data_IF_042244370191
#
_entry.id   IF_042244370191
#
_cell.length_a   1.000
_cell.length_b   1.000
_cell.length_c   1.000
_cell.angle_alpha   90.00
_cell.angle_beta   90.00
_cell.angle_gamma   90.00
#
_symmetry.space_group_name_H-M   'P 1'
#
loop_
_entity.id
_entity.type
_entity.pdbx_description
1 polymer ?
#
# COMPACT_ATOMS: atom_id res chain seq x y z
N UNK A 1 -26.31 -16.33 21.99
CA UNK A 1 -25.91 -16.31 20.77
C UNK A 1 -24.79 -17.71 21.14
N UNK A 2 -25.00 -18.53 20.61
CA UNK A 2 -23.77 -19.87 20.38
C UNK A 2 -22.53 -19.00 20.49
N UNK A 3 -21.76 -18.81 21.20
CA UNK A 3 -20.02 -18.45 20.87
C UNK A 3 -19.72 -19.69 20.04
N UNK A 4 -19.06 -19.09 18.73
CA UNK A 4 -18.18 -20.07 18.23
C UNK A 4 -17.20 -19.82 18.10
N UNK A 5 -15.84 -21.50 18.48
CA UNK A 5 -14.65 -21.10 18.13
C UNK A 5 -14.65 -21.32 16.99
N UNK A 6 -13.50 -20.65 16.47
CA UNK A 6 -13.40 -20.15 14.84
C UNK A 6 -11.60 -20.48 14.94
N UNK A 7 -11.42 -21.77 13.93
CA UNK A 7 -9.61 -21.45 13.48
C UNK A 7 -9.67 -21.53 12.14
N UNK A 8 -8.63 -20.52 11.67
CA UNK A 8 -8.32 -19.93 10.45
C UNK A 8 -7.06 -20.35 9.71
N UNK A 9 -7.13 -20.87 9.13
CA UNK A 9 -6.36 -21.33 8.00
C UNK A 9 -5.69 -21.59 6.83
N UNK A 10 -4.80 -21.64 6.01
CA UNK A 10 -4.57 -21.91 4.68
C UNK A 10 -3.54 -23.37 4.16
N UNK A 11 -3.03 -24.00 5.27
CA UNK A 11 -2.92 -25.00 5.04
C UNK A 11 -4.00 -26.74 4.67
N UNK A 12 -3.66 -26.84 3.35
CA UNK A 12 -4.70 -27.69 3.24
C UNK A 12 -4.19 -29.11 4.09
N UNK A 13 -3.18 -29.50 4.63
CA UNK A 13 -3.15 -30.79 5.48
C UNK A 13 -3.69 -30.33 6.69
N UNK A 14 -3.87 -29.35 7.00
CA UNK A 14 -4.41 -28.62 8.27
C UNK A 14 -5.74 -28.67 8.27
N UNK A 15 -6.47 -28.56 7.18
CA UNK A 15 -7.68 -28.22 6.88
C UNK A 15 -8.19 -30.12 6.80
N UNK A 16 -7.91 -30.72 6.10
CA UNK A 16 -8.15 -31.86 5.81
C UNK A 16 -8.05 -33.06 7.41
N UNK A 17 -6.65 -32.59 8.05
CA UNK A 17 -6.82 -33.41 9.44
C UNK A 17 -8.29 -32.82 10.48
N UNK A 18 -8.66 -31.46 10.61
CA UNK A 18 -9.67 -30.76 11.43
C UNK A 18 -10.98 -31.74 10.40
N UNK A 19 -11.33 -31.50 9.09
CA UNK A 19 -12.61 -31.84 8.63
C UNK A 19 -12.92 -33.42 8.81
N UNK A 20 -11.33 -34.82 9.08
CA UNK A 20 -11.26 -35.44 9.12
C UNK A 20 -11.74 -35.78 10.41
N UNK A 21 -10.95 -35.02 11.70
CA UNK A 21 -11.67 -35.10 13.10
C UNK A 21 -13.14 -34.99 13.44
N UNK A 22 -14.23 -34.76 12.57
CA UNK A 22 -15.66 -34.86 12.29
C UNK A 22 -15.51 -33.47 14.30
N UNK A 23 -15.34 -32.66 14.02
CA UNK A 23 -15.53 -31.71 14.97
C UNK A 23 -16.23 -30.37 14.39
N UNK A 24 -16.03 -29.99 13.21
CA UNK A 24 -16.51 -28.58 12.70
C UNK A 24 -18.13 -29.02 12.40
N UNK A 25 -18.78 -27.65 11.99
CA UNK A 25 -20.72 -27.26 11.72
C UNK A 25 -20.22 -26.38 10.76
N UNK A 26 -19.36 -25.61 10.64
CA UNK A 26 -18.89 -24.82 9.47
C UNK A 26 -17.95 -24.81 9.07
N UNK A 27 -17.37 -25.10 7.59
CA UNK A 27 -16.49 -24.80 6.69
C UNK A 27 -16.73 -23.46 5.68
N UNK A 28 -15.83 -22.55 6.08
CA UNK A 28 -16.05 -21.16 5.21
C UNK A 28 -14.88 -21.21 4.26
N UNK A 29 -14.93 -21.37 2.90
CA UNK A 29 -13.69 -21.41 1.99
C UNK A 29 -13.72 -20.27 1.34
N UNK A 30 -12.61 -19.11 1.05
CA UNK A 30 -12.32 -18.46 0.17
C UNK A 30 -11.45 -19.13 -1.57
N UNK A 31 -11.76 -19.08 -1.35
CA UNK A 31 -11.14 -19.78 -3.35
C UNK A 31 -9.85 -18.73 -3.79
N UNK A 32 -10.18 -17.67 -3.36
CA UNK A 32 -8.85 -16.38 -3.81
C UNK A 32 -7.75 -16.55 -2.79
N UNK A 33 -7.87 -17.36 -1.67
CA UNK A 33 -7.13 -17.42 -0.41
C UNK A 33 -6.19 -18.63 -0.22
N UNK A 34 -6.49 -19.89 -1.46
CA UNK A 34 -5.84 -21.18 -1.45
C UNK A 34 -6.03 -21.63 -2.93
N UNK A 35 -5.02 -22.05 -3.08
CA UNK A 35 -4.52 -21.72 -4.83
C UNK A 35 -4.57 -23.71 -4.55
N UNK A 36 -4.73 -24.33 -3.78
CA UNK A 36 -5.49 -25.93 -3.45
C UNK A 36 -6.55 -25.85 -4.07
N UNK A 37 -7.36 -25.00 -4.09
CA UNK A 37 -9.03 -25.22 -3.54
C UNK A 37 -9.56 -25.30 -5.04
N UNK A 38 -9.98 -26.39 -5.30
CA UNK A 38 -10.44 -26.69 -7.16
C UNK A 38 -11.89 -27.89 -6.57
N UNK A 39 -12.38 -28.14 -8.00
CA UNK A 39 -13.65 -29.26 -8.26
C UNK A 39 -13.46 -30.57 -7.80
N UNK A 40 -11.68 -30.78 -7.57
CA UNK A 40 -11.38 -32.30 -7.09
C UNK A 40 -11.48 -32.31 -6.08
N UNK A 41 -10.65 -31.27 -5.48
CA UNK A 41 -10.57 -31.37 -3.84
C UNK A 41 -11.78 -31.45 -3.00
N UNK A 42 -12.90 -30.59 -3.42
CA UNK A 42 -14.12 -30.41 -3.31
C UNK A 42 -14.84 -31.53 -3.08
N UNK A 43 -14.55 -32.59 -4.06
CA UNK A 43 -15.07 -34.27 -3.84
C UNK A 43 -14.45 -35.33 -3.01
N UNK A 44 -13.15 -34.47 -2.65
CA UNK A 44 -12.13 -35.38 -1.69
C UNK A 44 -12.74 -34.80 -0.32
N UNK A 45 -14.10 -33.27 -0.29
CA UNK A 45 -14.24 -32.83 1.26
C UNK A 45 -15.45 -33.46 1.57
N UNK A 46 -15.33 -34.48 2.11
CA UNK A 46 -16.73 -35.17 2.34
C UNK A 46 -16.87 -34.50 4.07
N UNK A 47 -17.55 -34.10 4.43
CA UNK A 47 -17.95 -32.94 5.41
C UNK A 47 -18.54 -34.70 6.17
N UNK A 48 -18.61 -34.64 7.48
CA UNK A 48 -19.51 -35.57 8.13
C UNK A 48 -20.62 -34.79 8.24
N UNK A 49 -21.58 -35.62 8.04
CA UNK A 49 -23.32 -35.61 8.11
C UNK A 49 -24.26 -34.29 8.73
N UNK A 50 -23.56 -33.35 9.08
CA UNK A 50 -24.09 -31.97 9.47
C UNK A 50 -23.24 -30.87 9.38
N UNK A 51 -22.22 -30.70 8.74
CA UNK A 51 -21.33 -29.64 8.73
C UNK A 51 -21.84 -29.20 7.12
N UNK A 52 -21.81 -27.45 7.29
CA UNK A 52 -21.78 -27.10 6.31
C UNK A 52 -20.48 -26.01 5.25
N UNK A 53 -20.70 -26.62 4.35
CA UNK A 53 -19.97 -25.68 3.37
C UNK A 53 -19.90 -24.48 2.69
N UNK A 54 -19.56 -23.79 2.44
CA UNK A 54 -19.53 -22.56 2.30
C UNK A 54 -18.15 -22.14 1.72
N UNK A 55 -18.79 -21.61 0.27
CA UNK A 55 -17.67 -21.42 -0.76
C UNK A 55 -18.17 -19.95 -1.09
N UNK A 56 -16.70 -19.27 -0.60
CA UNK A 56 -16.32 -17.59 -0.77
C UNK A 56 -15.81 -17.59 -2.08
N UNK A 57 -16.55 -16.54 -3.46
CA UNK A 57 -15.86 -16.76 -4.98
C UNK A 57 -16.20 -15.60 -5.08
N UNK A 58 -14.85 -14.81 -5.94
CA UNK A 58 -15.26 -13.20 -6.80
C UNK A 58 -16.14 -13.56 -8.60
N UNK A 59 -16.29 -12.70 -8.68
CA UNK A 59 -17.45 -13.03 -10.01
C UNK A 59 -16.26 -13.49 -10.97
N UNK A 60 -14.91 -13.34 -11.44
CA UNK A 60 -13.80 -14.43 -11.79
C UNK A 60 -13.91 -15.87 -11.84
N UNK A 61 -14.26 -16.44 -10.42
CA UNK A 61 -14.34 -17.63 -10.01
C UNK A 61 -15.81 -18.28 -9.61
N UNK A 62 -16.87 -17.44 -9.18
CA UNK A 62 -17.94 -18.30 -8.90
C UNK A 62 -18.52 -18.94 -10.08
N UNK A 63 -18.10 -19.09 -11.78
CA UNK A 63 -18.64 -20.03 -12.28
C UNK A 63 -18.02 -21.36 -12.18
N UNK A 64 -16.53 -21.43 -11.83
CA UNK A 64 -15.69 -22.73 -11.52
C UNK A 64 -15.90 -22.99 -10.24
N UNK A 65 -16.79 -22.37 -9.36
CA UNK A 65 -17.10 -22.70 -7.66
C UNK A 65 -18.34 -23.47 -7.90
N UNK A 66 -19.59 -22.70 -8.87
CA UNK A 66 -20.46 -23.44 -9.26
C UNK A 66 -20.58 -24.67 -9.74
N UNK A 67 -19.76 -24.90 -10.77
CA UNK A 67 -19.64 -26.46 -11.66
C UNK A 67 -18.73 -27.33 -10.53
N UNK A 68 -18.48 -26.79 -9.47
CA UNK A 68 -17.74 -27.71 -8.04
C UNK A 68 -18.91 -28.04 -7.29
N UNK A 69 -20.21 -27.74 -7.33
CA UNK A 69 -21.50 -28.10 -6.61
C UNK A 69 -22.01 -28.35 -6.23
N UNK A 70 -22.42 -29.66 -7.76
CA UNK A 70 -23.48 -29.76 -8.31
C UNK A 70 -23.82 -31.04 -7.74
N UNK A 71 -23.73 -31.33 -6.51
CA UNK A 71 -24.18 -32.82 -5.62
C UNK A 71 -23.92 -32.35 -3.80
N UNK A 72 -24.15 -31.43 -2.92
CA UNK A 72 -24.02 -32.29 -1.84
C UNK A 72 -24.65 -30.67 -0.91
N UNK A 73 -25.37 -30.37 0.08
CA UNK A 73 -25.74 -29.42 0.92
C UNK A 73 -24.03 -28.32 1.22
N UNK A 74 -24.14 -28.01 0.19
CA UNK A 74 -23.06 -26.20 -0.25
C UNK A 74 -23.87 -25.19 -0.40
N UNK A 75 -22.77 -24.03 -0.28
CA UNK A 75 -23.44 -22.35 -0.42
C UNK A 75 -22.36 -21.99 -0.38
N UNK A 76 -22.96 -21.25 -1.82
CA UNK A 76 -21.94 -20.08 -2.80
C UNK A 76 -22.43 -18.68 -1.93
N UNK A 77 -20.86 -17.72 -2.07
CA UNK A 77 -21.07 -16.37 -1.31
C UNK A 77 -20.54 -15.74 -2.03
N UNK A 78 -21.23 -15.14 -3.09
CA UNK A 78 -20.17 -13.76 -3.90
C UNK A 78 -20.05 -12.66 -3.49
N UNK A 79 -18.51 -12.63 -3.48
CA UNK A 79 -17.45 -11.14 -3.17
C UNK A 79 -18.54 -9.87 -3.71
N UNK A 80 -18.61 -8.91 -2.90
CA UNK A 80 -18.57 -8.87 -1.93
C UNK A 80 -19.54 -9.08 -0.81
N UNK A 81 -18.75 -9.83 0.80
CA UNK A 81 -19.54 -10.70 1.32
C UNK A 81 -20.51 -9.51 2.66
N UNK A 82 -22.23 -9.83 2.28
CA UNK A 82 -23.10 -9.04 3.43
C UNK A 82 -23.21 -9.44 4.51
N UNK A 83 -23.30 -9.03 5.65
CA UNK A 83 -23.93 -10.22 7.12
C UNK A 83 -25.09 -10.57 6.65
N UNK A 84 -26.11 -9.99 5.61
CA UNK A 84 -27.36 -10.33 5.46
C UNK A 84 -27.58 -11.75 4.57
N UNK A 85 -26.42 -12.07 3.63
CA UNK A 85 -25.97 -13.07 2.75
C UNK A 85 -25.58 -14.23 2.90
N UNK A 86 -24.90 -14.07 4.99
CA UNK A 86 -24.36 -15.15 5.53
C UNK A 86 -25.80 -16.01 6.13
N UNK A 87 -25.45 -17.21 6.57
CA UNK A 87 -25.59 -18.18 7.55
C UNK A 87 -25.97 -17.31 8.94
N UNK A 88 -27.46 -16.72 9.77
CA UNK A 88 -27.28 -16.59 10.98
C UNK A 88 -26.47 -17.10 11.88
N UNK A 89 -26.11 -18.06 11.78
CA UNK A 89 -25.23 -18.78 12.90
C UNK A 89 -23.74 -18.68 12.54
N UNK A 90 -23.42 -17.71 11.12
CA UNK A 90 -22.02 -16.88 11.20
C UNK A 90 -21.84 -15.91 11.17
N UNK A 91 -23.20 -15.26 12.02
CA UNK A 91 -23.09 -13.95 12.76
C UNK A 91 -22.17 -13.29 13.66
N UNK A 92 -22.25 -14.10 14.48
CA UNK A 92 -20.57 -14.10 15.74
C UNK A 92 -19.46 -14.27 15.28
N UNK A 93 -19.13 -14.71 13.71
CA UNK A 93 -17.91 -14.64 13.18
C UNK A 93 -17.75 -13.61 12.69
N UNK A 94 -18.67 -13.13 11.63
CA UNK A 94 -18.89 -11.48 10.65
C UNK A 94 -18.50 -10.80 12.34
N UNK A 95 -19.12 -10.74 13.19
CA UNK A 95 -18.88 -9.61 14.67
C UNK A 95 -17.56 -9.69 14.63
N UNK A 96 -17.20 -10.82 14.90
CA UNK A 96 -15.30 -11.12 15.99
C UNK A 96 -14.56 -10.69 14.20
N UNK A 97 -14.92 -11.13 12.72
CA UNK A 97 -13.78 -10.82 12.24
C UNK A 97 -13.81 -9.39 11.24
N UNK A 98 -14.89 -9.60 11.29
CA UNK A 98 -16.08 -8.44 10.28
C UNK A 98 -16.32 -9.10 9.11
N UNK A 99 -17.14 -8.91 8.66
CA UNK A 99 -18.21 -9.63 7.77
C UNK A 99 -17.02 -9.19 6.36
N UNK A 100 -16.86 -8.05 6.60
CA UNK A 100 -16.38 -7.48 4.94
C UNK A 100 -14.29 -8.44 4.31
N UNK A 101 -14.47 -8.68 5.99
CA UNK A 101 -12.54 -9.17 5.78
C UNK A 101 -12.78 -10.82 5.87
N UNK A 102 -14.14 -11.07 6.13
CA UNK A 102 -14.25 -12.85 5.73
C UNK A 102 -13.60 -13.23 4.91
N UNK A 103 -14.25 -12.30 3.96
CA UNK A 103 -13.63 -12.70 1.94
C UNK A 103 -12.40 -12.36 2.00
N UNK A 104 -11.10 -12.35 3.07
CA UNK A 104 -10.02 -12.16 2.62
C UNK A 104 -8.84 -13.10 3.38
N UNK A 105 -9.65 -13.86 5.01
CA UNK A 105 -8.81 -14.91 4.83
C UNK A 105 -9.02 -16.27 4.88
N UNK A 106 -8.84 -17.21 4.74
CA UNK A 106 -8.38 -18.56 3.96
C UNK A 106 -9.36 -19.33 4.31
N UNK A 107 -9.20 -20.41 5.39
CA UNK A 107 -10.58 -21.34 5.30
C UNK A 107 -10.61 -21.34 6.99
N UNK A 108 -12.29 -20.55 6.87
CA UNK A 108 -12.75 -20.58 8.50
C UNK A 108 -12.98 -22.10 8.87
N UNK A 109 -12.49 -22.55 10.23
CA UNK A 109 -13.22 -24.01 10.52
C UNK A 109 -14.05 -23.69 11.73
N UNK A 110 -15.28 -23.32 11.98
CA UNK A 110 -16.55 -22.77 13.08
C UNK A 110 -17.14 -23.87 13.91
N UNK A 111 -16.94 -24.16 15.42
CA UNK A 111 -17.51 -25.59 15.72
C UNK A 111 -18.60 -24.61 17.07
N UNK A 112 -19.71 -24.60 16.71
CA UNK A 112 -20.76 -24.38 18.12
C UNK A 112 -20.04 -25.02 19.82
N UNK A 113 -20.21 -24.06 20.12
CA UNK A 113 -19.93 -24.69 22.07
C UNK A 113 -21.34 -25.35 22.17
N UNK A 114 -21.52 -26.62 22.02
CA UNK A 114 -22.47 -27.27 22.65
C UNK A 114 -22.13 -27.51 24.30
N UNK A 115 -23.03 -27.72 25.02
CA UNK A 115 -22.73 -27.55 26.70
C UNK A 115 -22.49 -29.28 27.20
N UNK A 116 -21.61 -28.81 27.69
CA UNK A 116 -20.39 -29.81 28.34
C UNK A 116 -19.95 -31.08 27.94
N UNK A 117 -18.56 -31.31 28.55
CA UNK A 117 -18.18 -32.30 29.32
C UNK A 117 -16.49 -31.84 29.82
N UNK A 118 -16.21 -31.98 30.94
CA UNK A 118 -14.77 -31.39 31.35
C UNK A 118 -13.99 -31.99 30.65
N UNK A 119 -13.06 -31.50 30.34
CA UNK A 119 -11.56 -31.66 30.58
C UNK A 119 -10.69 -30.91 30.71
N UNK A 120 -9.96 -31.58 32.42
CA UNK A 120 -8.91 -30.03 33.16
C UNK A 120 -7.82 -30.34 32.26
N UNK A 121 -7.19 -29.01 31.94
CA UNK A 121 -6.44 -28.88 31.72
C UNK A 121 -5.09 -29.35 32.30
N UNK A 122 -4.05 -30.09 31.38
CA UNK A 122 -3.19 -31.02 31.29
C UNK A 122 -1.54 -29.40 31.57
N UNK A 123 -0.99 -29.20 32.62
CA UNK A 123 -0.30 -28.50 33.15
C UNK A 123 1.20 -29.18 32.44
N UNK A 124 1.52 -28.25 31.19
CA UNK A 124 3.27 -27.58 31.15
C UNK A 124 3.72 -27.38 31.56
N UNK A 125 4.92 -27.52 32.18
CA UNK A 125 5.99 -26.98 33.37
C UNK A 125 7.11 -26.38 31.99
N UNK A 126 7.86 -25.16 32.51
CA UNK A 126 8.91 -24.92 31.90
C UNK A 126 10.26 -25.18 31.53
N UNK A 127 10.82 -24.92 31.23
CA UNK A 127 12.67 -25.15 30.77
C UNK A 127 13.37 -24.10 29.94
N UNK A 128 13.82 -23.42 31.29
CA UNK A 128 15.13 -22.81 31.00
C UNK A 128 16.50 -22.78 31.10
N UNK A 129 17.78 -21.90 30.90
CA UNK A 129 18.70 -22.27 29.54
C UNK A 129 19.92 -22.54 30.04
N UNK A 130 20.60 -22.33 28.86
CA UNK A 130 21.76 -22.82 28.91
C UNK A 130 22.49 -21.65 27.94
N UNK A 131 23.51 -20.93 28.85
CA UNK A 131 24.29 -20.05 28.32
C UNK A 131 25.71 -20.79 28.28
N UNK A 132 26.94 -20.97 27.42
CA UNK A 132 28.54 -20.58 27.12
C UNK A 132 28.49 -20.49 25.85
N UNK A 133 29.43 -19.17 26.03
CA UNK A 133 30.31 -17.76 25.59
C UNK A 133 31.83 -18.65 24.89
N UNK A 134 31.96 -18.00 23.67
CA UNK A 134 33.88 -17.45 23.49
C UNK A 134 33.81 -17.52 22.69
N UNK A 135 34.57 -16.31 21.85
CA UNK A 135 35.55 -15.97 21.05
C UNK A 135 36.17 -15.54 19.78
N UNK A 136 36.27 -14.24 19.62
CA UNK A 136 36.58 -12.89 19.33
C UNK A 136 37.59 -13.38 18.35
N UNK A 137 38.38 -12.06 17.60
CA UNK A 137 37.65 -11.55 16.38
C UNK A 137 38.57 -11.99 14.81
N UNK A 138 38.28 -10.92 13.61
CA UNK A 138 39.14 -10.45 12.79
C UNK A 138 38.93 -9.00 12.18
N UNK A 139 39.60 -8.13 12.39
CA UNK A 139 39.79 -6.64 12.03
C UNK A 139 40.28 -6.38 10.29
N UNK A 140 40.11 -5.88 9.70
CA UNK A 140 40.97 -4.76 8.84
C UNK A 140 40.76 -5.12 7.42
N UNK A 141 40.24 -3.72 6.94
CA UNK A 141 40.50 -4.20 5.27
C UNK A 141 39.57 -2.56 4.41
N UNK A 142 40.44 -1.48 5.08
CA UNK A 142 39.65 -0.51 3.92
C UNK A 142 40.47 -0.57 2.90
N UNK A 143 39.67 -0.08 1.86
CA UNK A 143 40.54 0.40 0.38
C UNK A 143 39.87 1.62 -0.56
N UNK A 144 40.53 2.63 -0.20
CA UNK A 144 40.17 3.55 -0.83
C UNK A 144 40.29 3.94 -2.62
N UNK A 145 39.22 4.09 -3.12
CA UNK A 145 39.49 4.20 -4.47
C UNK A 145 38.74 5.33 -5.24
N UNK A 146 39.54 6.31 -5.70
CA UNK A 146 39.61 7.41 -6.29
C UNK A 146 39.10 7.52 -7.61
N UNK A 147 37.79 7.93 -7.84
CA UNK A 147 37.35 8.83 -9.16
C UNK A 147 37.84 8.17 -10.04
N UNK A 148 36.24 8.18 -11.17
CA UNK A 148 36.36 8.70 -12.28
C UNK A 148 34.85 9.61 -12.71
N UNK A 149 34.70 11.18 -12.92
CA UNK A 149 33.64 11.71 -13.52
C UNK A 149 32.84 10.99 -14.58
N UNK A 150 31.17 10.88 -14.11
CA UNK A 150 30.64 10.64 -15.06
C UNK A 150 29.89 11.70 -15.70
N UNK A 151 29.56 12.09 -16.53
CA UNK A 151 28.80 13.15 -17.58
C UNK A 151 27.41 13.06 -17.24
N UNK A 152 26.76 14.21 -16.54
CA UNK A 152 25.58 14.76 -15.94
C UNK A 152 24.58 15.16 -17.15
N UNK A 153 23.04 14.61 -17.37
CA UNK A 153 22.10 14.73 -18.27
C UNK A 153 21.65 16.18 -17.63
N UNK A 154 21.09 17.45 -18.13
CA UNK A 154 20.63 18.16 -17.98
C UNK A 154 18.65 17.96 -17.58
N UNK A 155 17.99 17.89 -17.36
CA UNK A 155 16.67 18.13 -17.10
C UNK A 155 15.94 18.63 -18.23
N UNK A 156 15.25 17.60 -18.80
CA UNK A 156 13.96 18.17 -19.64
C UNK A 156 13.40 19.26 -19.12
N UNK A 157 12.71 20.11 -19.95
CA UNK A 157 11.32 20.89 -19.63
C UNK A 157 10.19 20.04 -19.58
N UNK A 158 9.92 20.54 -17.95
CA UNK A 158 8.59 19.69 -17.22
C UNK A 158 7.36 19.97 -17.66
N UNK A 159 7.47 21.18 -18.40
CA UNK A 159 6.17 21.50 -19.70
C UNK A 159 5.50 20.46 -20.24
N UNK A 160 6.67 19.96 -20.82
CA UNK A 160 6.27 18.61 -22.00
C UNK A 160 5.97 17.05 -21.89
N UNK A 161 5.90 17.38 -20.32
CA UNK A 161 6.00 16.31 -19.16
C UNK A 161 4.17 15.75 -18.77
N UNK A 162 3.32 17.22 -18.60
CA UNK A 162 1.83 17.30 -18.39
C UNK A 162 0.88 16.65 -19.75
N UNK A 163 0.15 15.72 -19.01
CA UNK A 163 -1.11 15.12 -19.81
C UNK A 163 -1.20 14.24 -20.40
N UNK A 164 0.34 14.16 -21.58
CA UNK A 164 0.29 13.32 -22.84
C UNK A 164 1.98 12.51 -22.49
N UNK A 165 1.78 11.38 -22.63
CA UNK A 165 2.65 10.55 -22.18
C UNK A 165 3.61 10.14 -22.90
N UNK A 166 5.04 10.82 -23.66
CA UNK A 166 5.96 10.52 -24.59
C UNK A 166 6.23 8.80 -24.98
N UNK A 167 6.44 8.55 -26.21
CA UNK A 167 6.88 7.07 -26.25
C UNK A 167 8.24 6.75 -25.36
N UNK A 168 9.22 7.62 -25.26
CA UNK A 168 10.39 7.33 -24.12
C UNK A 168 9.80 6.91 -22.28
N UNK A 169 8.51 7.32 -22.62
CA UNK A 169 7.70 7.07 -20.91
C UNK A 169 7.05 5.56 -21.23
N UNK A 170 6.77 5.48 -22.09
CA UNK A 170 5.87 4.04 -22.86
C UNK A 170 7.04 2.91 -22.50
N UNK A 171 8.07 3.13 -23.30
CA UNK A 171 9.60 2.53 -23.18
C UNK A 171 9.80 2.42 -22.23
N UNK A 172 9.87 2.91 -21.11
CA UNK A 172 10.45 2.90 -19.68
C UNK A 172 9.18 2.44 -18.63
N UNK A 173 8.08 2.62 -19.13
CA UNK A 173 6.75 1.86 -18.30
C UNK A 173 7.09 0.54 -18.39
N UNK A 174 7.53 0.22 -19.75
CA UNK A 174 7.36 -1.53 -20.23
C UNK A 174 8.53 -1.94 -19.59
N UNK A 175 9.94 -1.91 -19.94
CA UNK A 175 10.97 -1.87 -18.93
C UNK A 175 11.17 -2.33 -17.27
N UNK A 176 10.05 -1.06 -17.15
CA UNK A 176 9.59 -1.51 -15.31
C UNK A 176 8.86 -2.66 -15.21
N UNK A 177 7.56 -2.73 -15.86
CA UNK A 177 6.87 -3.76 -15.93
C UNK A 177 7.16 -5.44 -16.09
N UNK A 178 8.41 -5.32 -16.80
CA UNK A 178 8.93 -6.72 -17.24
C UNK A 178 9.99 -6.93 -16.08
N UNK A 179 10.70 -6.00 -15.66
CA UNK A 179 11.90 -6.55 -14.35
C UNK A 179 10.87 -6.85 -12.93
N UNK A 180 9.78 -6.71 -13.14
CA UNK A 180 9.69 -6.66 -12.01
C UNK A 180 9.62 -8.81 -11.18
N UNK A 181 9.87 -8.78 -10.13
CA UNK A 181 9.69 -10.02 -9.77
C UNK A 181 8.18 -10.91 -9.93
N UNK A 182 7.98 -12.18 -10.37
CA UNK A 182 7.03 -12.96 -10.47
C UNK A 182 6.23 -12.79 -9.62
N UNK A 183 6.53 -12.90 -8.29
CA UNK A 183 5.96 -12.88 -6.97
C UNK A 183 4.71 -11.23 -6.88
N UNK A 184 5.70 -10.15 -7.29
CA UNK A 184 4.94 -8.89 -7.45
C UNK A 184 4.32 -8.75 -8.41
N UNK A 185 4.68 -9.25 -9.63
CA UNK A 185 3.99 -8.95 -11.02
C UNK A 185 2.31 -9.56 -10.87
N UNK A 186 2.46 -10.86 -10.46
CA UNK A 186 1.34 -11.63 -9.65
C UNK A 186 0.24 -10.53 -8.85
N UNK A 187 1.22 -10.47 -7.90
CA UNK A 187 0.20 -9.52 -6.64
C UNK A 187 -0.05 -7.99 -7.42
N UNK A 188 0.25 -7.47 -8.13
CA UNK A 188 -0.63 -6.47 -8.75
C UNK A 188 -1.77 -6.66 -9.30
N UNK A 189 -2.38 -7.81 -9.53
CA UNK A 189 -3.62 -8.02 -10.03
C UNK A 189 -4.51 -8.97 -9.09
N UNK A 190 -3.90 -8.95 -7.85
CA UNK A 190 -4.95 -9.60 -6.71
C UNK A 190 -5.36 -8.57 -5.56
N UNK A 191 -6.49 -8.43 -5.36
CA UNK A 191 -6.79 -7.19 -4.48
C UNK A 191 -5.81 -7.65 -3.10
N UNK A 192 -5.93 -9.04 -2.71
CA UNK A 192 -5.62 -9.00 -1.33
C UNK A 192 -3.93 -8.74 -1.37
N UNK A 193 -2.94 -9.62 -2.48
CA UNK A 193 -1.83 -9.36 -2.55
C UNK A 193 -1.37 -8.19 -2.75
N UNK A 194 -2.54 -7.15 -3.31
CA UNK A 194 -2.30 -6.06 -4.02
C UNK A 194 -2.24 -4.71 -2.60
N UNK A 195 -2.76 -5.28 -1.34
CA UNK A 195 -2.84 -4.61 -0.19
C UNK A 195 -1.85 -5.02 0.53
N UNK A 196 -1.51 -6.11 0.76
CA UNK A 196 -0.27 -6.49 1.40
C UNK A 196 1.12 -6.05 0.92
N UNK A 197 1.05 -6.20 -0.32
CA UNK A 197 2.16 -5.23 -1.37
C UNK A 197 2.40 -4.12 -0.57
N UNK A 198 1.33 -3.17 -0.59
CA UNK A 198 1.63 -1.60 0.01
C UNK A 198 1.79 -1.19 1.65
N UNK A 199 1.10 -2.62 2.32
CA UNK A 199 1.62 -2.27 3.80
C UNK A 199 3.18 -2.67 3.64
N UNK A 200 3.45 -4.13 2.98
CA UNK A 200 5.18 -4.22 2.62
C UNK A 200 6.26 -3.31 2.07
N UNK A 201 5.62 -2.49 1.32
CA UNK A 201 6.12 -1.09 0.84
C UNK A 201 6.30 -0.03 1.83
N UNK A 202 5.51 0.20 2.88
CA UNK A 202 5.37 1.06 3.96
C UNK A 202 5.99 0.39 5.49
N UNK A 203 6.53 -0.56 5.79
CA UNK A 203 6.94 -1.49 6.49
C UNK A 203 8.55 -1.50 6.46
N UNK A 204 9.20 -0.63 7.18
CA UNK A 204 10.35 -0.57 7.51
C UNK A 204 11.50 -1.87 7.23
N UNK A 205 12.47 -1.36 6.90
CA UNK A 205 13.45 -2.51 6.70
C UNK A 205 13.79 -3.43 7.40
N UNK A 206 14.37 -2.14 8.93
CA UNK A 206 15.40 -2.47 9.55
C UNK A 206 14.26 -3.70 10.95
N UNK A 207 15.29 -4.86 11.05
CA UNK A 207 14.22 -5.35 12.37
C UNK A 207 14.81 -4.28 13.38
N UNK A 208 13.53 -3.89 14.29
CA UNK A 208 13.25 -2.57 15.37
C UNK A 208 11.96 -2.80 15.54
N UNK A 209 11.44 -1.95 16.74
CA UNK A 209 11.02 -1.50 17.36
C UNK A 209 9.69 -0.81 16.55
N UNK A 210 9.87 -0.11 15.56
CA UNK A 210 9.42 0.24 14.61
C UNK A 210 8.32 -0.66 13.71
N UNK A 211 9.40 -1.49 12.83
CA UNK A 211 9.12 -2.56 12.24
C UNK A 211 7.95 -3.51 13.04
N UNK A 212 8.30 -3.75 13.99
CA UNK A 212 7.03 -4.83 15.13
C UNK A 212 6.01 -4.00 15.65
N UNK A 213 6.12 -2.19 15.78
CA UNK A 213 4.80 -1.89 15.82
C UNK A 213 3.85 -1.54 14.96
N UNK A 214 4.62 -1.16 13.09
CA UNK A 214 3.66 -1.58 11.58
C UNK A 214 2.95 -2.82 11.65
N UNK A 215 3.92 -3.61 11.93
CA UNK A 215 3.28 -5.04 11.57
C UNK A 215 1.80 -5.49 12.36
N UNK A 216 2.38 -4.91 13.47
CA UNK A 216 1.30 -4.93 14.50
C UNK A 216 -0.21 -4.46 14.11
N UNK A 217 -0.13 -3.14 13.88
CA UNK A 217 -1.54 -2.12 13.32
C UNK A 217 -1.82 -2.75 11.76
N UNK A 218 -0.89 -3.83 11.41
CA UNK A 218 -1.46 -4.24 10.18
C UNK A 218 -2.29 -5.70 10.84
N UNK A 219 -1.63 -6.22 11.72
CA UNK A 219 -2.32 -7.43 12.25
C UNK A 219 -3.95 -7.14 13.36
N UNK A 220 -3.84 -6.13 13.75
CA UNK A 220 -5.14 -5.49 14.82
C UNK A 220 -6.25 -5.06 13.53
N UNK A 221 -5.85 -4.83 12.48
CA UNK A 221 -6.86 -4.27 11.41
C UNK A 221 -7.16 -5.46 10.15
N UNK A 222 -6.53 -5.87 10.16
CA UNK A 222 -5.69 -7.10 8.89
C UNK A 222 -5.85 -8.32 9.17
N UNK A 223 -5.62 -8.62 11.12
CA UNK A 223 -5.34 -10.16 11.01
C UNK A 223 -3.97 -10.31 10.74
N UNK A 224 -3.37 -11.70 11.28
CA UNK A 224 -2.27 -12.24 11.21
C UNK A 224 -1.67 -12.42 9.85
N UNK A 225 -2.69 -12.85 8.97
CA UNK A 225 -2.41 -13.16 7.70
C UNK A 225 -2.20 -12.07 7.13
N UNK A 226 -2.77 -11.16 7.05
CA UNK A 226 -2.35 -9.90 5.98
C UNK A 226 -0.64 -9.52 6.52
N UNK A 227 -0.62 -9.00 8.19
CA UNK A 227 0.61 -9.16 8.63
C UNK A 227 1.86 -10.02 8.18
N UNK A 228 1.77 -11.17 8.12
CA UNK A 228 2.28 -11.92 7.39
C UNK A 228 2.72 -11.95 6.00
N UNK A 229 1.70 -11.72 4.67
CA UNK A 229 1.98 -11.45 3.73
C UNK A 229 2.34 -9.88 3.18
N UNK A 230 2.69 -8.92 4.18
CA UNK A 230 3.14 -7.89 4.29
C UNK A 230 4.37 -7.82 4.50
N UNK A 231 4.88 -8.67 5.90
CA UNK A 231 6.03 -9.07 6.14
C UNK A 231 7.01 -9.91 4.78
N UNK A 232 6.14 -10.87 4.25
CA UNK A 232 6.76 -12.09 3.08
C UNK A 232 7.00 -10.35 1.49
N UNK A 233 6.40 -9.91 1.58
CA UNK A 233 6.41 -8.38 0.59
C UNK A 233 7.36 -7.72 0.60
N UNK A 234 7.46 -7.37 1.65
CA UNK A 234 8.32 -6.29 2.47
C UNK A 234 10.27 -7.01 2.04
N UNK A 235 10.08 -8.31 2.07
CA UNK A 235 11.19 -8.79 1.65
C UNK A 235 11.47 -8.89 0.28
N UNK A 236 10.53 -9.35 -0.58
CA UNK A 236 10.44 -9.06 -2.02
C UNK A 236 10.91 -7.99 -2.40
N UNK A 237 10.42 -7.14 -1.90
CA UNK A 237 10.69 -5.75 -2.28
C UNK A 237 12.15 -5.11 -2.19
N UNK A 238 13.09 -5.85 -1.39
CA UNK A 238 14.62 -5.37 -1.20
C UNK A 238 15.20 -6.26 -2.43
N UNK A 239 14.67 -6.67 -3.22
CA UNK A 239 15.31 -7.81 -4.49
C UNK A 239 14.76 -6.84 -5.59
N UNK A 240 14.06 -6.12 -5.52
CA UNK A 240 12.87 -5.33 -6.78
C UNK A 240 13.62 -3.85 -6.96
N UNK A 241 14.11 -3.44 -8.46
CA UNK A 241 14.32 -2.31 -8.62
C UNK A 241 13.62 -0.92 -7.97
N UNK A 242 14.26 -0.21 -7.09
CA UNK A 242 14.05 1.21 -5.97
C UNK A 242 13.35 2.40 -7.07
N UNK A 243 13.28 1.74 -8.56
CA UNK A 243 12.64 2.94 -9.56
C UNK A 243 11.54 2.14 -9.93
N UNK A 244 10.91 1.14 -9.61
CA UNK A 244 9.99 0.31 -9.53
C UNK A 244 8.91 0.25 -8.85
N UNK A 245 9.21 0.83 -7.16
CA UNK A 245 8.46 0.87 -6.17
C UNK A 245 7.32 1.72 -6.40
N UNK A 246 7.16 2.97 -6.81
CA UNK A 246 5.78 3.87 -6.73
C UNK A 246 5.10 3.33 -8.36
N UNK A 247 5.83 2.56 -9.13
CA UNK A 247 4.94 2.25 -10.57
C UNK A 247 4.34 0.87 -10.16
N UNK A 248 4.82 -0.16 -9.02
CA UNK A 248 3.99 -0.93 -9.11
C UNK A 248 2.75 -0.63 -8.08
N UNK A 249 2.89 0.32 -7.59
CA UNK A 249 1.73 0.62 -6.98
C UNK A 249 0.52 1.19 -7.47
N UNK A 250 1.27 1.94 -8.75
CA UNK A 250 0.16 2.30 -9.72
C UNK A 250 -0.59 1.18 -10.49
N UNK A 251 0.11 0.41 -10.57
CA UNK A 251 -0.23 -1.37 -11.35
C UNK A 251 -1.45 -1.90 -10.12
N UNK A 252 -1.02 -1.46 -8.72
CA UNK A 252 -1.91 -2.27 -7.91
C UNK A 252 -3.21 -1.35 -8.00
N UNK A 253 -3.42 -0.27 -8.15
CA UNK A 253 -4.40 0.22 -8.33
C UNK A 253 -6.24 -0.37 -8.57
N UNK A 254 -5.44 -0.86 -9.76
CA UNK A 254 -7.23 -1.54 -10.18
C UNK A 254 -7.02 -2.80 -9.93
N UNK A 255 -6.19 -3.42 -9.31
CA UNK A 255 -7.01 -4.70 -7.79
C UNK A 255 -7.52 -3.88 -6.79
N UNK A 256 -6.70 -2.63 -6.16
CA UNK A 256 -7.32 -2.04 -4.64
C UNK A 256 -8.54 -1.54 -4.90
N UNK A 257 -9.27 -1.26 -6.29
CA UNK A 257 -10.52 -0.17 -6.42
C UNK A 257 -11.78 -1.88 -6.20
N UNK A 258 -11.51 -3.17 -6.29
CA UNK A 258 -12.48 -3.51 -6.13
C UNK A 258 -12.56 -4.09 -4.27
N UNK A 259 -12.27 -3.38 -3.56
CA UNK A 259 -12.57 -2.68 -1.85
C UNK A 259 -14.09 -2.69 -1.80
N UNK A 260 -14.49 -3.10 -1.14
CA UNK A 260 -15.87 -2.18 -0.14
C UNK A 260 -15.27 -0.75 0.58
N UNK A 261 -16.04 0.32 0.95
CA UNK A 261 -15.70 1.42 1.19
C UNK A 261 -15.61 1.07 2.46
N UNK A 262 -16.05 0.34 3.10
CA UNK A 262 -15.32 -0.49 4.34
C UNK A 262 -14.10 -0.31 4.52
N UNK A 263 -13.64 -1.40 3.44
CA UNK A 263 -12.34 -1.89 3.46
C UNK A 263 -11.35 -0.47 3.14
N UNK A 264 -11.88 -0.13 2.25
CA UNK A 264 -10.76 1.26 1.88
C UNK A 264 -10.83 2.46 3.16
N UNK A 265 -11.80 2.65 3.96
CA UNK A 265 -11.44 3.42 4.73
C UNK A 265 -10.55 2.54 6.17
N UNK A 266 -10.81 1.38 6.05
CA UNK A 266 -9.41 0.32 7.07
C UNK A 266 -7.97 0.65 6.21
N UNK A 267 -8.48 0.35 5.23
CA UNK A 267 -7.21 0.51 4.53
C UNK A 267 -6.20 1.81 4.49
N UNK A 268 -6.78 2.91 4.41
CA UNK A 268 -6.30 3.76 4.54
C UNK A 268 -6.12 4.56 5.93
N UNK A 269 -6.49 4.29 6.57
CA UNK A 269 -5.82 4.80 8.10
C UNK A 269 -5.05 3.32 8.62
N UNK A 270 -4.84 2.06 7.99
CA UNK A 270 -3.65 2.01 8.40
C UNK A 270 -2.45 2.34 7.99
N UNK A 271 -2.68 2.73 6.20
CA UNK A 271 -2.00 3.63 5.44
C UNK A 271 -1.26 4.62 6.29
N UNK A 272 -2.31 5.31 6.96
CA UNK A 272 -2.15 6.86 7.91
C UNK A 272 -0.90 6.40 8.94
N UNK A 273 -1.26 5.63 9.85
CA UNK A 273 -0.73 4.76 10.96
C UNK A 273 0.85 4.69 10.87
N UNK A 274 0.98 3.50 9.63
CA UNK A 274 2.31 3.14 9.37
C UNK A 274 3.20 4.42 8.50
N UNK A 275 2.90 5.38 8.06
CA UNK A 275 3.40 6.06 7.99
C UNK A 275 3.90 6.87 9.46
N UNK A 276 3.16 7.21 9.92
CA UNK A 276 3.11 7.99 11.21
C UNK A 276 4.24 7.41 12.26
N UNK A 277 4.55 6.23 11.89
CA UNK A 277 5.01 5.43 13.39
C UNK A 277 6.56 5.67 13.93
N UNK A 278 7.23 6.16 12.57
CA UNK A 278 8.37 6.38 13.11
C UNK A 278 8.70 8.15 13.79
N UNK A 279 7.93 8.58 14.03
CA UNK A 279 7.55 10.16 13.93
C UNK A 279 8.55 10.77 13.07
N UNK A 280 8.56 10.48 11.84
CA UNK A 280 9.53 10.94 10.80
C UNK A 280 9.43 10.61 9.39
N UNK A 281 8.07 11.46 8.66
CA UNK A 281 7.36 11.13 7.68
C UNK A 281 8.50 11.06 6.23
N UNK A 282 9.11 9.88 6.16
CA UNK A 282 9.82 10.20 4.35
C UNK A 282 9.23 10.33 3.35
N UNK A 283 9.81 11.24 2.20
CA UNK A 283 9.32 11.38 1.45
C UNK A 283 8.74 10.35 0.23
N UNK A 284 9.52 9.43 0.28
CA UNK A 284 8.79 7.68 0.03
C UNK A 284 7.43 7.70 0.29
N UNK A 285 7.33 7.70 1.68
CA UNK A 285 6.16 7.04 2.45
C UNK A 285 4.87 8.20 2.12
N UNK A 286 5.67 9.19 2.53
CA UNK A 286 4.43 10.83 2.13
C UNK A 286 4.08 10.25 0.44
N UNK A 287 5.02 10.21 -0.45
CA UNK A 287 4.80 9.77 -2.10
C UNK A 287 3.63 8.79 -2.36
N UNK A 288 3.64 8.13 -1.48
CA UNK A 288 3.64 6.69 -1.50
C UNK A 288 1.79 6.80 -1.28
N UNK A 289 1.51 6.95 -0.25
CA UNK A 289 0.23 7.19 0.68
C UNK A 289 -0.57 8.22 -0.37
N UNK A 290 0.11 9.49 -0.60
CA UNK A 290 -0.74 10.50 -1.60
C UNK A 290 -1.02 9.98 -2.63
N UNK A 291 -0.33 9.25 -3.55
CA UNK A 291 -0.59 8.62 -5.21
C UNK A 291 -2.36 7.46 -4.97
N UNK A 292 -1.54 6.40 -3.95
CA UNK A 292 -3.04 5.63 -3.23
C UNK A 292 -4.37 6.12 -3.23
N UNK A 293 -4.10 7.28 -2.16
CA UNK A 293 -5.87 7.83 -1.54
C UNK A 293 -6.33 8.76 -3.09
N UNK A 294 -5.34 9.07 -3.47
CA UNK A 294 -5.63 10.41 -4.98
C UNK A 294 -6.56 9.04 -5.89
N UNK A 295 -5.57 8.05 -6.19
CA UNK A 295 -6.41 7.83 -6.94
C UNK A 295 -7.74 6.10 -6.74
N UNK A 296 -7.45 6.05 -4.96
CA UNK A 296 -8.70 5.13 -4.63
C UNK A 296 -9.93 5.76 -4.18
N UNK A 297 -9.38 7.12 -3.82
CA UNK A 297 -10.63 7.91 -2.79
C UNK A 297 -11.62 7.93 -3.67
N UNK A 298 -11.46 8.39 -5.30
CA UNK A 298 -12.80 9.08 -5.68
C UNK A 298 -13.76 7.80 -6.32
N UNK A 299 -13.18 6.75 -6.33
CA UNK A 299 -14.13 5.79 -6.93
C UNK A 299 -14.67 4.97 -5.27
N UNK A 300 -14.25 5.45 -4.02
CA UNK A 300 -15.49 4.83 -3.20
C UNK A 300 -16.31 6.18 -2.82
N UNK A 301 -15.89 7.81 -2.89
CA UNK A 301 -16.39 8.93 -2.34
C UNK A 301 -17.30 9.68 -3.45
N UNK A 302 -18.71 8.97 -3.25
CA UNK A 302 -19.36 9.62 -4.46
C UNK A 302 -20.17 11.44 -3.72
N UNK A 303 -19.07 12.22 -3.12
CA UNK A 303 -19.03 13.47 -2.97
C UNK A 303 -18.15 13.98 -4.79
N UNK A 304 -19.13 14.85 -5.26
CA UNK A 304 -18.41 15.75 -6.01
C UNK A 304 -18.03 17.04 -5.39
N UNK A 305 -16.81 16.93 -6.00
CA UNK A 305 -15.78 18.22 -5.00
C UNK A 305 -16.66 19.45 -5.98
N UNK A 306 -16.95 20.43 -5.21
CA UNK A 306 -17.13 21.22 -5.98
C UNK A 306 -16.29 22.30 -6.18
N UNK A 307 -16.39 22.48 -7.97
CA UNK A 307 -15.08 23.12 -8.66
C UNK A 307 -14.96 24.77 -8.12
N UNK A 308 -15.10 25.27 -7.47
CA UNK A 308 -14.65 26.69 -7.09
C UNK A 308 -13.33 26.73 -7.81
N UNK A 309 -13.23 27.62 -8.95
CA UNK A 309 -12.45 27.91 -9.81
C UNK A 309 -11.33 29.70 -9.21
N UNK A 310 -10.40 29.18 -8.77
CA UNK A 310 -9.38 30.31 -8.15
C UNK A 310 -8.62 31.03 -9.34
N UNK A 311 -9.07 32.05 -9.66
CA UNK A 311 -8.56 33.26 -10.83
C UNK A 311 -7.14 33.81 -10.51
N UNK A 312 -6.63 33.86 -9.28
CA UNK A 312 -6.02 34.66 -9.52
C UNK A 312 -4.97 34.15 -7.66
N UNK A 313 -3.95 34.16 -7.94
CA UNK A 313 -2.34 33.44 -7.08
C UNK A 313 -2.68 34.68 -6.23
N UNK A 314 -2.71 35.38 -6.13
CA UNK A 314 -2.60 36.59 -4.77
C UNK A 314 -3.28 36.52 -3.74
N UNK A 315 -4.29 35.52 -3.39
CA UNK A 315 -4.88 35.26 -2.28
C UNK A 315 -4.31 33.74 -1.69
N UNK A 316 -3.22 32.91 -2.53
CA UNK A 316 -2.79 32.10 -2.38
C UNK A 316 -0.88 32.15 -1.81
N UNK A 317 -1.04 33.12 -1.30
CA UNK A 317 0.65 33.29 -0.93
C UNK A 317 0.77 32.49 -0.35
N UNK A 318 0.37 32.01 1.37
CA UNK A 318 0.78 31.47 2.10
C UNK A 318 0.91 29.34 1.40
N UNK A 319 -0.13 29.22 1.07
CA UNK A 319 -0.32 28.07 0.14
C UNK A 319 1.45 28.11 -1.04
N UNK A 320 1.46 29.06 -1.61
CA UNK A 320 2.55 28.87 -2.47
C UNK A 320 3.60 28.99 -2.03
N UNK A 321 4.07 29.59 -0.99
CA UNK A 321 4.97 29.94 0.13
C UNK A 321 5.35 28.28 0.68
N UNK A 322 4.41 27.71 1.41
CA UNK A 322 4.52 26.52 1.94
C UNK A 322 5.02 25.37 0.92
N UNK A 323 4.13 24.89 -0.22
CA UNK A 323 4.60 24.12 -1.02
C UNK A 323 6.25 24.58 -1.64
N UNK A 324 6.35 25.93 -2.27
CA UNK A 324 7.82 26.21 -2.85
C UNK A 324 8.67 25.78 -1.23
N UNK A 325 8.60 26.18 -0.01
CA UNK A 325 9.48 25.69 1.07
C UNK A 325 9.87 24.39 1.01
N UNK A 326 8.65 23.69 1.22
CA UNK A 326 8.80 22.07 1.30
C UNK A 326 9.64 21.65 0.35
N UNK A 327 9.42 21.87 -1.54
CA UNK A 327 10.04 21.66 -1.91
C UNK A 327 11.66 22.00 -2.07
N UNK A 328 12.04 23.16 -2.17
CA UNK A 328 13.06 23.49 -1.38
C UNK A 328 14.28 22.78 -0.47
N UNK A 329 13.64 22.75 1.01
CA UNK A 329 14.21 22.03 1.47
C UNK A 329 14.42 20.12 1.12
N UNK A 330 13.57 19.90 0.40
CA UNK A 330 13.57 18.55 -0.32
C UNK A 330 14.76 18.14 -1.09
N UNK A 331 14.79 20.04 -1.75
CA UNK A 331 16.46 19.50 -2.76
C UNK A 331 17.21 19.58 -2.39
N UNK A 332 17.52 20.78 -1.09
CA UNK A 332 18.66 21.17 -0.83
C UNK A 332 19.20 20.76 0.52
N UNK A 333 20.50 20.34 0.39
CA UNK A 333 21.56 19.56 1.29
C UNK A 333 21.86 20.77 2.65
N UNK A 334 21.99 21.86 2.10
CA UNK A 334 22.41 22.76 2.85
C UNK A 334 21.69 24.22 2.76
N UNK A 335 22.25 25.19 3.61
CA UNK A 335 21.09 26.96 3.15
C UNK A 335 21.22 27.41 2.01
N UNK A 336 22.25 27.25 1.38
CA UNK A 336 22.32 27.60 0.05
C UNK A 336 21.73 27.55 -0.93
N UNK A 337 21.67 26.05 -0.80
CA UNK A 337 21.06 25.45 -2.10
C UNK A 337 19.56 25.12 -1.81
N UNK A 338 19.04 25.54 -0.80
CA UNK A 338 17.89 25.66 0.02
C UNK A 338 16.98 27.14 -0.30
N UNK A 339 18.01 28.05 -0.28
CA UNK A 339 17.57 29.40 -0.62
C UNK A 339 17.54 29.47 -2.45
N UNK A 340 18.74 28.75 -3.05
CA UNK A 340 18.40 28.86 -4.63
C UNK A 340 17.70 28.39 -4.91
N UNK A 341 17.14 27.15 -4.64
CA UNK A 341 15.57 26.14 -4.76
C UNK A 341 14.20 26.65 -4.71
N UNK A 342 14.62 27.14 -3.63
CA UNK A 342 13.37 28.17 -3.19
C UNK A 342 13.13 29.51 -4.52
N UNK A 343 14.36 30.22 -4.58
CA UNK A 343 14.27 31.59 -5.07
C UNK A 343 14.39 31.13 -6.76
N UNK A 344 14.79 29.89 -7.69
CA UNK A 344 14.02 29.27 -8.70
C UNK A 344 12.94 28.87 -8.88
N UNK A 345 11.91 28.38 -7.70
CA UNK A 345 10.71 28.10 -7.75
C UNK A 345 9.80 29.83 -7.96
N UNK A 346 10.21 30.84 -7.05
CA UNK A 346 9.38 32.03 -6.81
C UNK A 346 9.70 32.78 -8.22
N UNK A 347 10.91 32.64 -8.60
CA UNK A 347 11.13 33.22 -10.01
C UNK A 347 10.19 32.49 -11.04
N UNK A 348 9.46 31.48 -11.35
CA UNK A 348 8.94 30.66 -12.25
C UNK A 348 7.62 30.84 -11.52
N UNK A 349 7.16 31.93 -10.39
CA UNK A 349 5.84 32.14 -9.98
C UNK A 349 5.63 33.27 -11.11
N UNK A 350 6.80 33.98 -11.69
CA UNK A 350 6.40 35.40 -12.41
C UNK A 350 5.44 36.50 -11.62
N UNK A 351 5.92 36.62 -10.70
CA UNK A 351 6.00 37.58 -10.05
C UNK A 351 4.03 37.90 -9.53
N UNK A 352 3.34 36.64 -9.72
CA UNK A 352 1.67 36.56 -9.82
C UNK A 352 1.39 36.30 -8.07
N UNK A 353 2.69 36.48 -7.52
CA UNK A 353 1.84 35.96 -5.95
C UNK A 353 3.49 36.81 -5.32
N UNK A 354 3.49 37.14 -4.34
CA UNK A 354 4.55 37.77 -3.44
C UNK A 354 4.91 36.93 -2.22
N UNK A 355 5.91 35.84 -2.26
CA UNK A 355 5.82 34.55 -1.53
C UNK A 355 7.39 35.04 -0.36
N UNK A 356 6.80 34.12 0.72
CA UNK A 356 8.17 33.77 1.81
C UNK A 356 8.89 32.87 2.15
N UNK A 357 10.30 32.45 2.19
CA UNK A 357 10.49 31.32 2.86
C UNK A 357 9.87 31.12 3.71
N UNK A 358 9.55 29.84 4.38
CA UNK A 358 8.53 29.61 5.27
C UNK A 358 10.00 28.42 5.98
N UNK A 359 10.34 28.40 7.60
CA UNK A 359 11.32 27.87 7.65
C UNK A 359 10.60 26.02 8.02
N UNK A 360 11.49 24.85 8.19
CA UNK A 360 11.26 23.49 8.16
C UNK A 360 10.31 23.05 9.94
N UNK A 361 10.64 24.14 10.76
CA UNK A 361 9.86 24.14 11.66
C UNK A 361 8.52 24.46 12.25
N UNK A 362 8.46 25.36 10.88
CA UNK A 362 6.70 25.93 10.48
C UNK A 362 5.99 25.52 9.44
N UNK A 363 6.66 24.59 8.71
CA UNK A 363 5.84 23.83 8.14
C UNK A 363 5.76 22.15 8.09
N UNK A 364 4.37 21.49 7.38
CA UNK A 364 4.64 19.75 7.87
C UNK A 364 4.38 19.18 6.41
N UNK A 365 4.13 18.29 6.14
CA UNK A 365 3.66 17.06 5.20
C UNK A 365 2.43 17.26 5.47
N UNK A 366 1.49 17.42 6.79
CA UNK A 366 0.45 17.57 7.02
C UNK A 366 -0.76 18.42 6.40
N UNK A 367 0.07 19.85 6.26
CA UNK A 367 -0.51 21.11 6.14
C UNK A 367 -0.24 21.16 4.22
N UNK A 368 0.68 20.38 3.59
CA UNK A 368 0.92 19.92 2.71
C UNK A 368 -0.32 19.73 1.60
N UNK A 369 -1.01 18.46 1.98
CA UNK A 369 -2.72 17.99 2.28
C UNK A 369 -3.68 18.98 1.50
N UNK A 370 -3.28 19.88 2.54
CA UNK A 370 -4.71 21.08 2.63
C UNK A 370 -3.68 22.16 1.37
N UNK A 371 -2.63 22.88 1.78
CA UNK A 371 -2.19 23.45 0.48
C UNK A 371 -2.09 22.75 -0.57
N UNK A 372 -2.24 21.09 -0.89
CA UNK A 372 -2.53 21.09 -2.35
C UNK A 372 -4.03 21.07 -2.50
N UNK A 373 -4.65 20.51 -1.70
CA UNK A 373 -6.68 20.60 -2.30
C UNK A 373 -6.70 21.90 -2.50
N UNK A 374 -6.33 22.98 -1.98
CA UNK A 374 -6.82 24.26 -2.31
C UNK A 374 -6.18 24.82 -3.52
N UNK A 375 -4.67 24.47 -3.88
CA UNK A 375 -3.91 24.53 -5.01
C UNK A 375 -4.71 23.77 -6.08
N UNK A 376 -5.51 22.80 -6.00
CA UNK A 376 -6.11 21.70 -6.79
C UNK A 376 -8.00 22.68 -7.73
N UNK A 377 -7.79 23.61 -6.81
CA UNK A 377 -9.19 24.86 -7.28
C UNK A 377 -8.56 25.88 -8.27
N UNK A 378 -7.32 26.11 -8.35
CA UNK A 378 -7.20 27.25 -9.22
C UNK A 378 -7.40 27.00 -10.91
N UNK A 379 -7.77 27.90 -11.36
CA UNK A 379 -8.11 27.75 -12.74
C UNK A 379 -6.39 26.95 -13.49
N UNK A 380 -6.92 26.25 -14.88
CA UNK A 380 -5.73 25.01 -15.20
C UNK A 380 -4.48 26.03 -15.56
N UNK A 381 -4.25 27.49 -16.47
CA UNK A 381 -3.28 28.14 -16.54
C UNK A 381 -2.27 28.55 -14.95
N UNK A 382 -2.90 28.86 -14.29
CA UNK A 382 -2.52 29.28 -13.19
C UNK A 382 -1.69 27.80 -12.34
N UNK A 383 -2.42 26.81 -12.49
CA UNK A 383 -1.84 25.35 -12.23
C UNK A 383 -0.72 24.82 -12.81
N UNK A 384 -0.51 25.56 -14.08
CA UNK A 384 0.71 25.05 -15.24
C UNK A 384 2.00 25.81 -14.35
N UNK A 385 1.53 27.21 -13.64
CA UNK A 385 2.07 28.15 -13.25
C UNK A 385 3.32 27.35 -12.33
N UNK A 386 2.04 27.06 -11.38
CA UNK A 386 2.80 26.70 -9.73
C UNK A 386 3.71 24.89 -10.49
N UNK A 387 2.48 24.33 -10.79
CA UNK A 387 3.48 23.18 -11.23
C UNK A 387 4.79 23.40 -12.05
N UNK A 388 5.42 24.62 -12.47
CA UNK A 388 6.09 24.85 -13.39
C UNK A 388 7.36 25.19 -12.05
N UNK A 389 6.67 26.58 -11.12
CA UNK A 389 7.55 26.87 -9.85
C UNK A 389 7.66 25.55 -9.27
N UNK A 390 6.84 25.23 -8.87
CA UNK A 390 7.63 23.32 -8.30
C UNK A 390 8.87 22.24 -9.08
N UNK A 391 8.55 22.56 -10.32
CA UNK A 391 9.74 21.60 -11.11
C UNK A 391 10.95 22.40 -11.29
N UNK A 392 10.52 23.84 -10.92
CA UNK A 392 12.13 24.70 -10.82
C UNK A 392 13.25 25.01 -9.59
N UNK A 393 11.80 24.45 -8.56
CA UNK A 393 12.50 24.77 -7.18
C UNK A 393 13.16 23.11 -6.88
N UNK A 394 12.39 21.86 -7.55
CA UNK A 394 13.02 20.91 -7.32
C UNK A 394 14.53 20.58 -7.86
N UNK A 395 14.32 21.15 -9.37
CA UNK A 395 15.15 20.90 -10.64
C UNK A 395 15.80 22.19 -10.04
N UNK A 396 16.78 22.62 -9.02
CA UNK A 396 17.30 24.32 -9.10
C UNK A 396 18.80 23.90 -9.21
N UNK A 397 19.11 22.94 -9.10
CA UNK A 397 20.66 22.69 -9.40
C UNK A 397 21.01 21.80 -10.40
N UNK A 398 19.73 22.20 -11.51
CA UNK A 398 19.68 21.89 -12.89
C UNK A 398 19.73 19.86 -13.04
N UNK A 399 19.39 19.24 -12.08
CA UNK A 399 19.20 18.36 -11.95
C UNK A 399 17.80 17.41 -11.36
N UNK A 400 17.39 16.28 -11.52
CA UNK A 400 16.54 16.02 -11.40
C UNK A 400 16.45 14.14 -10.90
N UNK A 401 16.59 14.69 -9.62
CA UNK A 401 16.73 13.33 -8.42
C UNK A 401 15.45 12.10 -8.62
N UNK A 402 15.44 11.16 -8.69
CA UNK A 402 14.39 10.19 -8.54
C UNK A 402 13.54 10.44 -7.68
N UNK A 403 13.87 10.75 -6.12
CA UNK A 403 12.85 10.71 -5.09
C UNK A 403 12.09 12.16 -5.31
N UNK A 404 12.75 13.01 -5.87
CA UNK A 404 12.43 14.89 -6.26
C UNK A 404 11.49 14.29 -7.55
N UNK A 405 11.67 13.80 -8.48
CA UNK A 405 10.65 13.39 -9.62
C UNK A 405 9.33 12.81 -9.09
N UNK A 406 9.66 11.79 -8.11
CA UNK A 406 8.55 11.19 -8.00
C UNK A 406 7.69 12.17 -6.74
N UNK A 407 7.99 13.15 -5.91
CA UNK A 407 7.40 13.97 -4.91
C UNK A 407 6.71 14.77 -6.37
N UNK A 408 7.43 15.42 -7.02
CA UNK A 408 7.01 16.16 -8.14
C UNK A 408 5.43 15.37 -8.78
N UNK A 409 6.03 14.19 -9.08
CA UNK A 409 4.64 13.43 -9.58
C UNK A 409 3.51 13.78 -8.66
N UNK A 410 3.64 13.20 -7.23
CA UNK A 410 2.63 13.28 -6.33
C UNK A 410 1.90 14.64 -5.99
N UNK A 411 2.99 15.34 -6.03
CA UNK A 411 2.53 17.08 -6.15
C UNK A 411 1.40 17.70 -7.30
N UNK A 412 1.74 17.22 -8.19
CA UNK A 412 1.19 17.09 -9.59
C UNK A 412 -0.42 16.42 -9.50
N UNK A 413 -0.48 14.61 -9.54
CA UNK A 413 -1.14 14.53 -9.11
C UNK A 413 -2.33 14.96 -7.77
N UNK A 414 -2.02 15.44 -6.43
CA UNK A 414 -2.65 16.19 -5.73
C UNK A 414 -3.62 17.50 -6.34
N UNK A 415 -2.71 18.11 -7.31
CA UNK A 415 -2.96 19.52 -8.04
C UNK A 415 -4.04 19.10 -9.33
N UNK A 416 -4.23 17.70 -9.64
CA UNK A 416 -4.99 17.46 -10.38
C UNK A 416 -4.72 17.53 -11.58
N UNK A 417 -3.04 17.12 -12.08
CA UNK A 417 -2.67 17.49 -13.40
C UNK A 417 -1.52 16.39 -13.51
N UNK A 418 -1.78 15.13 -13.44
CA UNK A 418 -1.04 14.03 -13.36
C UNK A 418 0.31 13.89 -14.25
N UNK A 419 0.93 13.28 -13.97
CA UNK A 419 2.62 13.65 -15.05
C UNK A 419 2.90 11.55 -14.61
N UNK A 420 3.27 11.45 -16.14
CA UNK A 420 3.60 10.13 -16.04
C UNK A 420 5.00 9.72 -14.91
N UNK A 421 5.27 8.24 -14.72
CA UNK A 421 6.53 8.12 -14.40
C UNK A 421 7.98 8.53 -15.32
N UNK A 422 8.60 9.37 -14.70
CA UNK A 422 9.57 10.15 -15.54
C UNK A 422 10.86 9.23 -15.59
N UNK A 423 11.23 8.91 -16.95
CA UNK A 423 12.03 8.43 -17.18
C UNK A 423 13.74 9.45 -16.95
N UNK A 424 13.88 9.07 -15.53
CA UNK A 424 14.86 9.61 -15.09
C UNK A 424 16.19 9.11 -15.69
N UNK A 425 16.68 9.28 -16.79
CA UNK A 425 18.04 8.15 -17.02
C UNK A 425 19.13 8.67 -16.42
N UNK A 426 19.54 8.14 -15.51
CA UNK A 426 20.44 8.73 -14.43
C UNK A 426 20.96 7.39 -14.14
N UNK A 427 22.35 6.74 -14.87
CA UNK A 427 23.73 5.82 -13.98
C UNK A 427 23.64 6.44 -12.24
N UNK A 428 23.23 5.32 -11.54
CA UNK A 428 23.42 5.70 -9.70
C UNK A 428 24.85 6.50 -10.09
N UNK A 429 24.29 7.77 -9.25
CA UNK A 429 25.45 8.62 -8.31
C UNK A 429 26.74 7.65 -7.55
N UNK A 430 27.54 7.82 -7.63
CA UNK A 430 28.54 7.02 -7.26
C UNK A 430 28.53 7.61 -5.67
#
# INVERSE_FOLDING_TARGET
MKDLNVQITVDQSEVRSLISSKTMDYVVVNTGAVDWFSGRVLDEFILPGKAMLIVMASDSTVNSALDALESEEREVVEKPVSRENLPFQLHPVTDRFNCHFMGWYGVFLCRSRDEQVGITPEEVDPVSPVINQAGIPVMVGASIAVGQGGRRQVAPPVEDLIGAPKPEHIDFAVRIVRSLPGAIRDAVHDTHDSCGLVFGLLTEREQGAVRQFQLQVVRDHFGDYMANVAEWFSGEIETMDSRAKLPVVDLAIGALRQFSEVQFVSFRHVIDELVASDESINLFEYTLSKLIVRHLEPHFSSKKTPVIHIYSLKKLERECSVLLSLLANVAGGDPESIQAAFHAGKIALKAQVDIDYIAPCETSFVELDDVLSRLNTIEGALKRTVVKAAAAAVAADGYLQRQEAELLRAICDGMGCPIPPLAVSLKEAA
#
